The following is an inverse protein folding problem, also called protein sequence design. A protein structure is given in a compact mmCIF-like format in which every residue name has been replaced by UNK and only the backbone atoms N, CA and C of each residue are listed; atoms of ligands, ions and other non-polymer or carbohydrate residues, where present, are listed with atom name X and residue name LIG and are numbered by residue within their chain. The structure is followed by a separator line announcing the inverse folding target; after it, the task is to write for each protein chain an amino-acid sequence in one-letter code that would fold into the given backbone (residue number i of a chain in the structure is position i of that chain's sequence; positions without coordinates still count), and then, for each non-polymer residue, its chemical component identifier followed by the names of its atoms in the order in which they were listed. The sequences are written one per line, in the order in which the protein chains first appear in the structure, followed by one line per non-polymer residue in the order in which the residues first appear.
data_IF_501128781661
#
_entry.id   IF_501128781661
#
_cell.length_a   1.000
_cell.length_b   1.000
_cell.length_c   1.000
_cell.angle_alpha   90.00
_cell.angle_beta   90.00
_cell.angle_gamma   90.00
#
_symmetry.space_group_name_H-M   'P 1'
#
loop_
_entity.id
_entity.type
_entity.pdbx_description
1 polymer ?
#
# COMPACT_ATOMS: atom_id res chain seq x y z
N UNK A 1 -4.08 -11.51 0.01
CA UNK A 1 -3.04 -11.95 -0.77
C UNK A 1 -1.66 -11.42 0.24
N UNK A 2 -1.47 -9.76 0.22
CA UNK A 2 -0.07 -9.38 1.07
C UNK A 2 -0.50 -9.60 2.42
N UNK A 3 -1.54 -9.26 3.15
CA UNK A 3 -1.96 -9.77 5.03
C UNK A 3 -1.44 -10.98 4.89
N UNK A 4 -2.40 -11.68 4.09
CA UNK A 4 -2.26 -13.13 5.01
C UNK A 4 -0.46 -13.69 4.91
N UNK A 5 0.13 -13.49 3.52
CA UNK A 5 1.33 -13.63 3.39
C UNK A 5 2.28 -12.79 4.75
N UNK A 6 2.06 -11.57 5.13
CA UNK A 6 2.94 -11.25 6.52
C UNK A 6 2.63 -12.38 7.47
N UNK A 7 1.14 -12.69 7.80
CA UNK A 7 0.77 -13.22 8.92
C UNK A 7 1.16 -14.79 8.74
N UNK A 8 1.37 -15.28 8.16
CA UNK A 8 2.14 -16.80 7.71
C UNK A 8 3.62 -16.75 7.95
N UNK A 9 4.32 -15.69 8.03
CA UNK A 9 5.65 -15.64 8.77
C UNK A 9 6.02 -15.07 9.87
N UNK A 10 4.96 -14.15 10.22
CA UNK A 10 5.24 -13.90 11.78
C UNK A 10 5.12 -14.45 12.75
N UNK A 11 6.21 -14.80 13.57
CA UNK A 11 6.11 -15.87 14.87
C UNK A 11 5.19 -15.77 15.99
N UNK A 12 4.50 -16.48 16.14
CA UNK A 12 3.16 -16.30 16.89
C UNK A 12 4.04 -16.42 18.87
N UNK A 13 5.25 -17.38 18.75
CA UNK A 13 6.30 -17.19 20.24
C UNK A 13 6.05 -15.80 20.73
N UNK A 14 5.89 -14.62 20.38
CA UNK A 14 6.54 -13.13 20.65
C UNK A 14 4.83 -12.69 21.15
N UNK A 15 3.78 -13.34 20.94
CA UNK A 15 2.61 -13.30 21.44
C UNK A 15 2.71 -13.81 22.90
N UNK A 16 2.97 -15.34 22.99
CA UNK A 16 3.02 -16.12 23.82
C UNK A 16 3.86 -16.02 24.76
N UNK A 17 5.19 -14.89 24.94
CA UNK A 17 6.00 -14.42 25.55
C UNK A 17 5.56 -13.16 26.01
N UNK A 18 4.94 -12.42 25.65
CA UNK A 18 4.04 -11.32 26.46
C UNK A 18 3.05 -11.80 27.19
N UNK A 19 2.28 -12.74 26.59
CA UNK A 19 0.97 -13.13 27.70
C UNK A 19 1.57 -13.64 28.34
N UNK A 20 2.78 -14.29 28.79
CA UNK A 20 3.99 -15.49 30.08
C UNK A 20 4.08 -14.05 30.88
N UNK A 21 4.41 -12.47 30.36
CA UNK A 21 4.81 -11.86 31.49
C UNK A 21 3.74 -10.38 31.46
N UNK A 22 2.54 -11.54 31.73
CA UNK A 22 1.40 -11.00 32.42
C UNK A 22 0.71 -9.52 31.39
N UNK A 23 0.85 -9.46 30.07
CA UNK A 23 0.45 -8.76 29.26
C UNK A 23 -1.16 -9.08 28.87
N UNK A 24 -2.28 -8.35 29.06
CA UNK A 24 -3.10 -8.77 28.52
C UNK A 24 -3.55 -8.51 27.02
N UNK A 25 -4.35 -8.80 26.43
CA UNK A 25 -4.65 -9.09 24.91
C UNK A 25 -4.52 -7.99 24.05
N UNK A 26 -4.90 -7.10 24.43
CA UNK A 26 -5.29 -5.63 23.48
C UNK A 26 -3.50 -5.18 24.10
N UNK A 27 -2.96 -5.40 24.93
CA UNK A 27 -1.48 -4.71 25.23
C UNK A 27 -0.71 -6.14 24.12
N UNK A 28 -0.82 -6.95 23.87
CA UNK A 28 -0.10 -7.62 23.22
C UNK A 28 -0.36 -7.46 21.87
N UNK A 29 -1.67 -6.88 21.52
CA UNK A 29 -1.80 -6.69 20.13
C UNK A 29 -1.20 -5.07 19.64
N UNK A 30 -1.49 -4.16 20.44
CA UNK A 30 -1.06 -3.01 20.45
C UNK A 30 0.35 -2.83 20.19
N UNK A 31 1.01 -3.91 21.47
CA UNK A 31 2.73 -3.27 21.40
C UNK A 31 3.56 -4.38 20.65
N UNK A 32 2.66 -5.67 20.21
CA UNK A 32 3.31 -6.91 20.00
C UNK A 32 3.22 -6.90 18.26
N UNK A 33 2.25 -7.40 18.22
CA UNK A 33 1.56 -7.65 17.00
C UNK A 33 1.88 -6.79 15.62
N UNK A 34 1.01 -5.48 16.58
CA UNK A 34 0.54 -4.10 15.37
C UNK A 34 1.88 -3.90 14.96
N UNK A 35 3.15 -3.78 15.33
CA UNK A 35 4.10 -2.77 15.16
C UNK A 35 4.99 -4.09 14.64
N UNK A 36 4.91 -5.30 14.78
CA UNK A 36 5.19 -6.26 14.09
C UNK A 36 5.04 -6.57 12.76
N UNK A 37 3.97 -6.81 12.50
CA UNK A 37 3.10 -6.58 11.24
C UNK A 37 2.84 -5.19 9.98
N UNK A 38 3.42 -4.00 11.08
CA UNK A 38 3.44 -2.63 10.02
C UNK A 38 3.81 -2.56 9.22
N UNK A 39 5.32 -2.95 8.97
CA UNK A 39 5.97 -2.97 7.86
C UNK A 39 4.97 -3.24 6.73
N UNK A 40 4.53 -4.82 6.59
CA UNK A 40 3.35 -5.44 5.98
C UNK A 40 2.52 -4.91 5.43
N UNK A 41 2.02 -3.95 6.74
CA UNK A 41 0.42 -2.96 6.11
C UNK A 41 1.17 -2.13 5.39
N UNK A 42 2.13 -1.20 5.59
CA UNK A 42 2.72 -0.40 4.46
C UNK A 42 2.66 -0.90 3.14
N UNK A 43 3.33 -2.14 3.17
CA UNK A 43 3.17 -2.44 1.40
C UNK A 43 1.71 -3.10 1.05
N UNK A 44 1.00 -3.28 1.89
CA UNK A 44 -0.44 -4.00 1.53
C UNK A 44 -1.05 -2.31 0.77
N UNK A 45 -0.81 -1.73 1.55
CA UNK A 45 -1.48 -0.10 1.73
C UNK A 45 -1.21 0.49 0.42
N UNK A 46 0.49 0.34 0.07
CA UNK A 46 0.72 0.92 -1.72
C UNK A 46 -0.05 0.41 -2.69
N UNK A 47 -0.29 -1.51 -2.42
CA UNK A 47 -1.02 -1.86 -3.60
C UNK A 47 -2.61 -1.85 -3.58
N UNK A 48 -3.22 -1.47 -2.19
CA UNK A 48 -4.51 -1.17 -2.25
C UNK A 48 -4.50 0.05 -3.19
N UNK A 49 -3.34 1.43 -2.60
CA UNK A 49 -3.68 2.36 -3.31
C UNK A 49 -3.53 2.14 -4.75
N UNK A 50 -2.34 1.86 -5.55
CA UNK A 50 -2.26 1.51 -6.50
C UNK A 50 -3.18 1.26 -7.71
N UNK A 51 -3.80 0.26 -7.20
CA UNK A 51 -4.80 -0.55 -7.99
C UNK A 51 -6.49 0.35 -7.32
N UNK A 52 -6.33 0.89 -6.38
CA UNK A 52 -7.64 1.86 -6.31
C UNK A 52 -7.57 3.29 -7.10
N UNK A 53 -6.41 3.78 -7.22
CA UNK A 53 -5.33 5.27 -8.37
C UNK A 53 -5.73 4.62 -9.73
N UNK A 54 -5.90 3.99 -10.08
CA UNK A 54 -5.54 3.24 -11.29
C UNK A 54 -6.60 3.25 -11.97
N UNK A 55 -7.81 3.19 -10.90
CA UNK A 55 -9.35 2.90 -11.43
C UNK A 55 -10.01 3.84 -11.98
N UNK A 56 -9.58 4.08 -13.08
CA UNK A 56 -11.20 5.35 -14.19
C UNK A 56 -11.84 4.42 -14.51
N UNK A 57 -12.26 3.45 -14.55
CA UNK A 57 -13.65 2.77 -15.65
C UNK A 57 -14.69 2.55 -14.67
N UNK A 58 -14.24 2.16 -13.52
CA UNK A 58 -15.68 2.15 -12.39
C UNK A 58 -15.84 3.49 -11.75
N UNK A 59 -15.48 4.35 -12.06
CA UNK A 59 -15.08 6.17 -11.56
C UNK A 59 -16.16 6.12 -13.01
N UNK A 60 -15.78 6.26 -14.27
CA UNK A 60 -16.71 6.15 -15.27
C UNK A 60 -17.88 5.62 -15.68
N UNK A 61 -18.29 4.35 -15.04
CA UNK A 61 -19.38 3.73 -15.23
C UNK A 61 -20.68 4.23 -14.10
N UNK A 62 -19.52 4.58 -13.09
CA UNK A 62 -20.88 5.02 -12.06
C UNK A 62 -21.58 6.43 -11.67
N UNK A 63 -19.96 7.22 -12.07
CA UNK A 63 -20.16 8.87 -12.22
C UNK A 63 -21.03 9.13 -13.32
N UNK A 64 -21.08 8.47 -13.95
CA UNK A 64 -22.23 9.00 -15.63
C UNK A 64 -21.53 10.31 -16.02
N UNK A 65 -20.27 10.14 -16.03
CA UNK A 65 -19.51 11.13 -16.72
C UNK A 65 -19.67 12.65 -16.43
N UNK A 66 -19.87 12.56 -14.84
CA UNK A 66 -20.61 14.20 -14.32
C UNK A 66 -19.48 14.26 -13.30
N UNK A 67 -18.72 13.41 -13.10
CA UNK A 67 -17.57 13.32 -12.22
C UNK A 67 -16.27 13.72 -13.24
N UNK A 68 -15.91 14.68 -13.66
CA UNK A 68 -14.63 14.89 -13.77
C UNK A 68 -13.17 14.67 -13.15
N UNK A 69 -12.85 13.61 -13.32
CA UNK A 69 -11.31 13.12 -12.78
C UNK A 69 -10.23 13.61 -13.52
N UNK A 70 -9.16 13.97 -12.93
CA UNK A 70 -7.67 13.23 -13.80
C UNK A 70 -7.77 12.48 -15.03
N UNK A 71 -7.74 10.99 -14.55
CA UNK A 71 -8.16 10.08 -15.85
C UNK A 71 -8.75 9.94 -16.83
N UNK A 72 -9.99 10.78 -16.48
CA UNK A 72 -11.38 10.78 -17.51
C UNK A 72 -10.53 11.88 -18.81
N UNK A 73 -10.07 13.12 -17.68
CA UNK A 73 -9.48 14.39 -18.69
C UNK A 73 -8.15 13.83 -19.96
N UNK A 74 -7.40 12.90 -19.58
CA UNK A 74 -6.17 12.44 -20.18
C UNK A 74 -6.71 11.71 -21.12
N UNK A 75 -7.81 10.31 -20.29
CA UNK A 75 -8.58 9.84 -22.31
C UNK A 75 -9.17 10.41 -22.77
N UNK A 76 -9.63 11.29 -22.54
CA UNK A 76 -10.53 12.56 -23.49
C UNK A 76 -9.11 13.15 -24.30
N UNK A 77 -8.38 13.84 -23.77
CA UNK A 77 -7.17 14.75 -24.41
C UNK A 77 -6.58 13.53 -25.31
N UNK A 78 -6.23 12.44 -24.79
CA UNK A 78 -5.44 11.12 -25.25
C UNK A 78 -5.49 11.70 -26.96
N UNK A 79 -6.90 11.70 -27.66
CA UNK A 79 -7.11 11.85 -29.23
C UNK A 79 -7.22 13.01 -29.58
N UNK A 80 -7.35 13.90 -29.12
CA UNK A 80 -7.19 15.54 -29.63
C UNK A 80 -5.92 16.12 -29.71
N UNK A 81 -5.50 16.14 -27.95
CA UNK A 81 -4.49 17.03 -28.40
C UNK A 81 -2.72 16.30 -26.99
N UNK A 82 -2.00 15.40 -28.19
CA UNK A 82 -1.13 14.38 -27.23
C UNK A 82 -0.16 15.23 -26.37
N UNK A 83 -0.16 16.48 -26.84
CA UNK A 83 0.95 17.59 -26.18
C UNK A 83 0.31 17.83 -24.20
N UNK A 84 -0.89 17.93 -24.66
CA UNK A 84 -1.68 18.37 -23.13
C UNK A 84 -2.10 16.88 -22.69
N UNK A 85 -2.32 16.10 -23.20
CA UNK A 85 -1.93 14.50 -22.36
C UNK A 85 -0.73 14.01 -21.61
N UNK A 86 0.36 14.27 -22.16
CA UNK A 86 1.47 13.95 -21.88
C UNK A 86 1.94 14.61 -20.62
N UNK A 87 1.64 16.38 -20.69
CA UNK A 87 1.77 16.77 -19.30
C UNK A 87 1.05 16.25 -18.05
N UNK A 88 -0.29 16.11 -18.66
CA UNK A 88 -1.71 15.45 -17.60
C UNK A 88 -1.11 13.88 -17.08
N UNK A 89 -0.42 13.34 -17.57
CA UNK A 89 0.15 11.43 -17.48
C UNK A 89 1.21 11.87 -16.24
N UNK A 90 2.43 12.57 -16.29
CA UNK A 90 3.28 13.22 -15.46
C UNK A 90 3.18 13.21 -14.31
N UNK A 91 1.63 14.49 -14.58
CA UNK A 91 0.61 14.72 -13.04
C UNK A 91 0.24 13.61 -12.76
N UNK A 92 -0.68 12.84 -13.35
CA UNK A 92 -0.92 11.43 -12.68
C UNK A 92 -0.65 10.69 -12.17
N UNK A 93 1.20 10.24 -12.68
CA UNK A 93 2.26 9.27 -11.83
C UNK A 93 2.34 9.76 -10.67
N UNK A 94 2.44 11.14 -10.01
CA UNK A 94 3.09 11.74 -9.20
C UNK A 94 2.82 11.39 -8.15
N UNK A 95 1.69 11.27 -7.87
CA UNK A 95 0.76 10.32 -6.23
C UNK A 95 1.42 9.18 -6.12
N UNK A 96 1.00 8.12 -7.36
CA UNK A 96 2.00 7.17 -6.90
C UNK A 96 3.53 6.40 -6.89
N UNK A 97 4.29 7.81 -7.10
CA UNK A 97 5.56 7.69 -7.12
C UNK A 97 5.78 8.07 -5.93
N UNK A 98 4.90 9.10 -4.91
CA UNK A 98 5.33 9.88 -3.61
C UNK A 98 4.63 8.41 -2.96
N UNK A 99 3.56 7.94 -3.13
CA UNK A 99 3.53 7.00 -1.93
C UNK A 99 4.30 5.73 -2.02
N UNK A 100 5.12 5.58 -3.48
CA UNK A 100 5.98 4.62 -3.49
C UNK A 100 7.28 5.11 -2.64
N UNK A 101 7.92 6.57 -2.96
CA UNK A 101 8.92 6.57 -2.08
C UNK A 101 9.09 6.92 -0.50
N UNK A 102 7.57 7.34 -0.11
CA UNK A 102 7.26 7.23 0.93
C UNK A 102 7.29 5.89 1.56
N UNK A 103 6.56 4.96 0.88
CA UNK A 103 6.38 3.08 1.41
C UNK A 103 7.65 2.69 1.24
N UNK A 104 8.88 3.07 0.30
CA UNK A 104 9.62 2.62 -0.19
C UNK A 104 10.70 3.32 1.33
N UNK A 105 10.99 4.64 1.70
CA UNK A 105 11.77 5.27 3.09
C UNK A 105 11.44 4.71 3.99
N UNK A 106 10.34 4.39 4.37
CA UNK A 106 9.62 3.32 5.79
C UNK A 106 10.40 2.06 5.83
N UNK A 107 10.47 1.79 4.77
CA UNK A 107 10.37 0.35 4.08
C UNK A 107 12.24 0.04 4.80
N UNK A 108 13.01 1.22 3.72
CA UNK A 108 14.52 0.81 3.58
C UNK A 108 15.37 1.72 4.82
N UNK A 109 14.20 2.39 5.77
CA UNK A 109 14.95 2.62 7.18
C UNK A 109 15.48 1.32 8.32
N UNK A 110 14.39 0.14 7.51
CA UNK A 110 14.21 -1.26 7.90
C UNK A 110 14.48 -2.68 7.06
N UNK A 111 15.64 -2.25 6.47
CA UNK A 111 16.59 -3.05 5.18
C UNK A 111 16.41 -4.53 6.10
N UNK A 112 15.96 -4.70 6.55
CA UNK A 112 16.23 -6.42 7.65
C UNK A 112 14.85 -7.14 7.64
N UNK A 113 14.01 -6.98 7.16
CA UNK A 113 12.52 -7.93 7.20
C UNK A 113 12.37 -8.37 5.67
N UNK A 114 13.47 -8.45 5.11
CA UNK A 114 13.37 -9.06 3.39
C UNK A 114 14.04 -9.98 4.17
N UNK A 115 14.69 -10.98 5.22
CA UNK A 115 15.83 -11.67 5.41
C UNK A 115 15.14 -12.69 6.45
N UNK A 116 13.72 -13.15 6.35
CA UNK A 116 13.04 -14.21 6.11
C UNK A 116 13.64 -15.61 5.50
N UNK A 117 14.91 -15.50 4.67
CA UNK A 117 15.79 -16.47 4.39
C UNK A 117 16.11 -18.03 5.48
N UNK A 118 15.38 -18.70 5.40
CA UNK A 118 15.70 -19.67 6.04
C UNK A 118 16.78 -20.41 6.00
N UNK A 119 17.69 -20.45 7.18
CA UNK A 119 18.87 -21.20 7.33
C UNK A 119 18.83 -21.58 8.97
N UNK A 120 17.93 -22.67 9.27
CA UNK A 120 18.25 -24.12 9.22
C UNK A 120 17.24 -24.85 9.06
#
# INVERSE_FOLDING_TARGET
LVMSGVYANYDVDYELQARSLGARRWATQRYVTLPAVFPGVVVGALFTFLISWSQYVLTLLIGDGQVETLPILLFNFARSEPAIAGALSVVFILPGILVLLLSSRYLSGDSAAVGGIGNI
#
